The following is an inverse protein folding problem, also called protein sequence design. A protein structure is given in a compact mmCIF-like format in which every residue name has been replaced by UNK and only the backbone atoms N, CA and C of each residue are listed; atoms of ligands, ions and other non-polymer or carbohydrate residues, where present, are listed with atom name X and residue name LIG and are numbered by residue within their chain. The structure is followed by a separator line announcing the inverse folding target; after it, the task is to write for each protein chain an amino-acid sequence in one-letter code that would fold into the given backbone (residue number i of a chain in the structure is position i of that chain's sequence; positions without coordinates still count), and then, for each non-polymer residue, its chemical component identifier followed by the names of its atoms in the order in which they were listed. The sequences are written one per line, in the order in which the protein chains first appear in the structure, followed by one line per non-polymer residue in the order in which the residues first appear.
data_IF_630711426123
#
_entry.id   IF_630711426123
#
_cell.length_a   1.000
_cell.length_b   1.000
_cell.length_c   1.000
_cell.angle_alpha   90.00
_cell.angle_beta   90.00
_cell.angle_gamma   90.00
#
_symmetry.space_group_name_H-M   'P 1'
#
loop_
_entity.id
_entity.type
_entity.pdbx_description
1 polymer ?
#
# COMPACT_ATOMS: atom_id res chain seq x y z
N UNK A 1 -12.62 4.86 -14.85
CA UNK A 1 -11.05 4.75 -14.08
C UNK A 1 -11.33 5.40 -13.04
N UNK A 2 -10.91 5.29 -11.98
CA UNK A 2 -11.05 5.79 -10.80
C UNK A 2 -9.24 6.51 -11.21
N UNK A 3 -9.23 7.92 -10.26
CA UNK A 3 -8.02 8.47 -10.54
C UNK A 3 -6.92 7.76 -9.40
N UNK A 4 -6.01 7.80 -9.47
CA UNK A 4 -5.05 7.21 -8.64
C UNK A 4 -4.90 8.15 -7.83
N UNK A 5 -4.39 7.99 -6.60
CA UNK A 5 -4.57 8.71 -5.09
C UNK A 5 -3.61 8.45 -4.02
N UNK A 6 -3.08 8.91 -3.32
CA UNK A 6 -2.01 8.94 -1.97
C UNK A 6 -2.22 8.36 -1.04
N UNK A 7 -1.95 6.96 -0.56
CA UNK A 7 -2.07 6.88 0.89
C UNK A 7 -0.52 7.05 1.75
N UNK A 8 -0.21 7.35 2.74
CA UNK A 8 0.57 7.08 3.79
C UNK A 8 -0.02 6.36 4.75
N UNK A 9 1.39 5.00 5.36
CA UNK A 9 1.33 4.30 6.05
C UNK A 9 2.62 4.16 7.14
N UNK A 10 2.38 3.58 8.11
CA UNK A 10 3.39 3.70 9.23
C UNK A 10 3.82 1.71 8.32
N UNK A 11 5.21 1.62 7.86
CA UNK A 11 5.52 0.36 7.69
C UNK A 11 6.70 -0.31 8.64
N UNK A 12 6.45 -1.32 9.52
CA UNK A 12 6.52 -2.04 10.55
C UNK A 12 7.98 -2.59 10.47
N UNK A 13 9.62 -2.29 11.36
CA UNK A 13 10.65 -3.35 10.74
C UNK A 13 10.27 -3.99 12.12
N UNK A 14 10.35 -5.25 11.69
CA UNK A 14 10.70 -6.86 11.97
C UNK A 14 11.62 -6.49 13.31
N UNK A 15 11.33 -7.10 14.36
CA UNK A 15 11.95 -6.98 15.69
C UNK A 15 12.04 -5.68 16.05
N UNK A 16 11.64 -4.73 15.58
CA UNK A 16 11.95 -3.39 16.10
C UNK A 16 10.27 -2.50 16.30
N UNK A 17 10.57 -2.13 17.07
CA UNK A 17 9.26 -1.16 17.83
C UNK A 17 9.39 0.25 16.40
N UNK A 18 10.29 0.62 15.56
CA UNK A 18 10.54 1.48 14.83
C UNK A 18 9.68 1.23 13.74
N UNK A 19 9.28 2.79 13.41
CA UNK A 19 8.28 2.63 12.10
C UNK A 19 8.80 3.55 10.93
N UNK A 20 8.80 3.15 10.00
CA UNK A 20 8.73 4.03 8.32
C UNK A 20 7.67 4.15 7.82
N UNK A 21 7.64 5.80 8.09
CA UNK A 21 6.21 6.53 7.39
C UNK A 21 6.28 6.55 5.55
N UNK A 22 5.78 5.92 5.61
CA UNK A 22 5.84 5.50 3.84
C UNK A 22 4.66 6.35 3.14
N UNK A 23 5.61 6.83 2.01
CA UNK A 23 3.91 7.11 1.34
C UNK A 23 3.95 6.35 0.23
N UNK A 24 2.73 6.08 -0.81
CA UNK A 24 2.49 5.19 -1.85
C UNK A 24 1.76 6.06 -3.00
N UNK A 25 1.46 5.51 -4.05
CA UNK A 25 0.76 5.96 -4.88
C UNK A 25 -0.05 4.47 -4.98
N UNK A 26 -1.99 4.41 -4.86
CA UNK A 26 -2.68 3.49 -5.23
C UNK A 26 -2.97 3.71 -6.32
N UNK A 27 -4.23 2.66 -7.11
CA UNK A 27 -4.56 2.47 -8.23
C UNK A 27 -5.68 1.48 -8.14
N UNK A 28 -6.82 1.66 -8.44
CA UNK A 28 -7.53 0.34 -8.32
C UNK A 28 -7.22 -0.21 -9.75
N UNK A 29 -7.56 -1.50 -10.10
CA UNK A 29 -7.54 -2.36 -11.08
C UNK A 29 -8.38 -3.19 -11.04
N UNK A 30 -9.58 -2.97 -12.18
CA UNK A 30 -10.85 -4.15 -12.58
C UNK A 30 -10.41 -5.50 -13.56
N UNK A 31 -10.05 -6.26 -13.12
CA UNK A 31 -9.56 -7.74 -13.42
C UNK A 31 -10.78 -8.73 -13.51
N UNK A 32 -11.16 -9.58 -14.62
CA UNK A 32 -12.12 -10.46 -14.04
C UNK A 32 -11.28 -11.60 -13.40
N UNK A 33 -11.55 -12.62 -12.37
CA UNK A 33 -12.59 -12.49 -11.49
C UNK A 33 -12.78 -11.43 -10.50
N UNK A 34 -11.95 -10.58 -10.22
CA UNK A 34 -11.57 -9.67 -9.02
C UNK A 34 -11.22 -8.65 -9.43
N UNK A 35 -10.86 -6.99 -8.77
CA UNK A 35 -10.63 -5.82 -8.99
C UNK A 35 -9.50 -6.29 -7.42
N UNK A 36 -8.35 -5.51 -7.90
CA UNK A 36 -7.22 -5.56 -7.13
C UNK A 36 -7.06 -4.16 -7.46
N UNK A 37 -6.10 -3.52 -5.68
CA UNK A 37 -5.56 -2.19 -5.80
C UNK A 37 -3.76 -2.63 -5.99
N UNK A 38 -3.35 -1.89 -7.25
CA UNK A 38 -1.87 -1.98 -7.68
C UNK A 38 -1.61 -0.29 -6.69
N UNK A 39 -0.51 -0.63 -5.87
CA UNK A 39 0.26 0.08 -5.36
C UNK A 39 1.88 0.45 -5.60
N UNK A 40 2.10 1.35 -5.87
CA UNK A 40 3.37 1.66 -6.02
C UNK A 40 4.00 2.43 -5.66
N UNK A 41 5.41 3.68 -6.24
CA UNK A 41 6.22 4.69 -6.11
C UNK A 41 6.22 4.29 -4.21
N UNK A 42 6.54 3.65 -3.52
CA UNK A 42 7.46 3.80 -2.23
C UNK A 42 8.07 4.70 -1.58
N UNK A 43 7.81 5.49 -1.46
CA UNK A 43 8.93 6.49 -0.48
C UNK A 43 8.70 6.91 1.04
N UNK A 44 9.69 7.06 1.82
CA UNK A 44 9.87 7.87 2.75
C UNK A 44 10.04 8.80 3.00
N UNK A 45 8.55 8.88 4.14
CA UNK A 45 8.32 10.52 3.86
C UNK A 45 9.51 11.58 3.81
N UNK A 46 10.49 11.73 5.03
CA UNK A 46 12.08 12.52 5.06
C UNK A 46 12.67 12.36 4.26
N UNK A 47 12.88 10.89 3.61
CA UNK A 47 14.08 10.84 2.83
C UNK A 47 13.77 11.84 1.47
N UNK A 48 15.73 12.50 1.62
CA UNK A 48 16.03 13.70 0.91
C UNK A 48 15.91 12.70 -0.64
N UNK A 49 15.78 13.39 -1.65
CA UNK A 49 16.63 12.19 -2.77
C UNK A 49 17.99 12.51 -2.94
N UNK A 50 18.64 11.04 -3.45
CA UNK A 50 19.61 10.78 -3.24
C UNK A 50 20.25 11.52 -4.48
N UNK A 51 19.99 12.12 -5.44
CA UNK A 51 20.50 12.82 -6.60
C UNK A 51 19.22 13.53 -7.01
N UNK A 52 19.82 15.27 -6.60
CA UNK A 52 19.27 16.37 -6.54
C UNK A 52 18.36 16.56 -8.34
N UNK A 53 17.27 16.86 -8.22
CA UNK A 53 16.56 16.46 -9.29
C UNK A 53 16.07 15.52 -10.32
N UNK A 54 16.21 14.27 -9.68
CA UNK A 54 15.65 12.46 -9.39
C UNK A 54 14.52 12.37 -8.91
N UNK A 55 13.38 12.15 -9.08
CA UNK A 55 12.05 11.21 -8.40
C UNK A 55 13.17 10.89 -7.13
N UNK A 56 12.74 10.24 -5.98
CA UNK A 56 12.61 9.41 -5.26
C UNK A 56 12.55 8.05 -5.51
N UNK A 57 13.58 7.48 -5.05
CA UNK A 57 13.84 6.07 -5.40
C UNK A 57 12.34 5.00 -4.82
N UNK A 58 11.54 4.29 -5.58
CA UNK A 58 10.83 3.42 -5.48
C UNK A 58 11.73 2.13 -3.90
N UNK A 59 11.28 2.24 -2.99
CA UNK A 59 12.15 1.61 -2.08
C UNK A 59 11.59 0.24 -2.04
N UNK A 60 10.55 -0.15 -2.76
CA UNK A 60 9.96 -1.61 -2.94
C UNK A 60 9.29 -1.74 -4.29
N UNK A 61 9.29 -2.87 -4.68
CA UNK A 61 8.54 -3.33 -5.92
C UNK A 61 7.17 -3.08 -5.78
N UNK A 62 6.31 -2.99 -7.09
CA UNK A 62 4.84 -2.94 -6.83
C UNK A 62 4.29 -3.60 -6.60
N UNK A 63 3.50 -3.45 -5.17
CA UNK A 63 2.36 -4.37 -4.79
C UNK A 63 1.27 -4.44 -5.07
N UNK A 64 0.57 -5.45 -5.40
CA UNK A 64 -0.71 -5.77 -5.76
C UNK A 64 -1.35 -6.77 -4.56
N UNK A 65 -2.87 -5.84 -3.87
CA UNK A 65 -3.14 -6.44 -3.06
C UNK A 65 -4.53 -5.99 -3.42
N UNK A 66 -5.75 -7.12 -2.58
CA UNK A 66 -6.87 -6.73 -2.45
C UNK A 66 -7.64 -7.51 -1.11
N UNK A 67 -9.06 -6.54 -0.86
CA UNK A 67 -9.73 -7.65 0.54
C UNK A 67 -10.70 -8.83 -0.01
N UNK A 68 -10.09 -9.45 1.11
CA UNK A 68 -11.12 -10.42 1.60
C UNK A 68 -12.29 -10.28 2.32
N UNK A 69 -13.75 -10.66 2.14
CA UNK A 69 -14.53 -10.02 3.40
C UNK A 69 -14.58 -11.49 4.32
N UNK A 70 -14.23 -11.36 5.23
CA UNK A 70 -14.31 -12.77 6.05
C UNK A 70 -15.36 -12.55 7.50
N UNK A 71 -16.06 -13.47 8.13
CA UNK A 71 -16.86 -13.74 9.04
C UNK A 71 -16.54 -12.52 10.30
N UNK A 72 -15.33 -12.33 10.85
CA UNK A 72 -15.22 -10.96 11.55
C UNK A 72 -14.45 -9.71 11.33
N UNK A 73 -14.42 -8.95 9.89
CA UNK A 73 -14.37 -7.96 8.79
C UNK A 73 -13.43 -8.30 7.49
N UNK A 74 -12.52 -6.92 7.48
CA UNK A 74 -11.75 -7.29 6.02
C UNK A 74 -10.54 -7.17 6.49
N UNK A 75 -10.36 -8.53 5.65
CA UNK A 75 -8.79 -9.25 5.58
C UNK A 75 -7.80 -8.64 4.48
N UNK A 76 -7.29 -7.98 4.47
CA UNK A 76 -5.95 -7.67 3.37
C UNK A 76 -4.99 -8.47 3.06
N UNK A 77 -4.93 -8.90 1.76
CA UNK A 77 -3.79 -9.96 1.23
C UNK A 77 -3.43 -9.22 -0.19
N UNK A 78 -1.85 -9.93 -0.44
CA UNK A 78 -1.29 -10.12 -1.80
C UNK A 78 -2.26 -10.61 -2.61
N UNK A 79 -2.82 -10.24 -3.68
CA UNK A 79 -3.09 -10.43 -4.48
C UNK A 79 -2.90 -11.91 -5.44
N UNK A 80 -1.84 -12.32 -5.62
CA UNK A 80 -0.63 -13.34 -6.12
C UNK A 80 -0.76 -14.33 -5.47
N UNK A 81 -0.42 -14.80 -4.00
CA UNK A 81 -0.36 -15.31 -3.05
C UNK A 81 -1.79 -15.69 -1.99
N UNK A 82 -2.34 -14.46 -1.54
CA UNK A 82 -3.58 -14.66 -1.04
C UNK A 82 -3.05 -14.57 0.59
N UNK A 83 -1.98 -14.36 0.62
CA UNK A 83 -1.68 -14.04 2.04
C UNK A 83 -1.60 -12.72 3.07
N UNK A 84 -1.92 -12.82 3.78
CA UNK A 84 -1.67 -11.75 4.92
C UNK A 84 -0.46 -11.58 5.04
N UNK A 85 0.05 -10.08 4.80
CA UNK A 85 0.97 -9.30 5.79
C UNK A 85 1.14 -8.16 6.43
N UNK A 86 2.23 -7.89 7.02
CA UNK A 86 2.09 -6.81 7.70
C UNK A 86 2.08 -5.88 6.71
N UNK A 87 2.54 -6.13 5.47
CA UNK A 87 2.72 -5.13 4.26
C UNK A 87 1.27 -5.20 3.88
N UNK A 88 0.82 -5.69 3.55
CA UNK A 88 -0.99 -5.79 2.42
C UNK A 88 -2.01 -5.20 3.92
N UNK A 89 -1.69 -5.92 4.92
CA UNK A 89 -2.53 -5.20 6.40
C UNK A 89 -2.43 -3.60 6.00
N UNK A 90 -1.17 -3.04 6.56
CA UNK A 90 -0.42 -1.67 6.43
C UNK A 90 -1.25 -1.08 5.37
N UNK A 91 -0.72 -1.61 3.73
CA UNK A 91 -1.48 -0.75 3.06
C UNK A 91 -3.14 -1.01 3.16
N UNK A 92 -4.09 -1.65 3.39
CA UNK A 92 -5.12 -1.80 3.13
C UNK A 92 -5.47 -0.98 3.83
N UNK A 93 -5.53 -1.18 5.44
CA UNK A 93 -5.74 -0.06 6.17
C UNK A 93 -5.71 1.57 5.70
N UNK A 94 -4.52 2.19 5.88
CA UNK A 94 -4.42 2.87 4.65
C UNK A 94 -5.31 3.25 3.85
N UNK A 95 -5.65 2.73 2.77
CA UNK A 95 -6.40 2.95 1.35
C UNK A 95 -8.19 2.88 2.40
N UNK A 96 -8.22 1.55 3.30
CA UNK A 96 -9.89 1.81 4.18
C UNK A 96 -9.78 3.83 4.58
N UNK A 97 -8.51 4.05 5.32
CA UNK A 97 -8.49 5.27 5.98
C UNK A 97 -8.71 6.26 4.79
N UNK A 98 -8.13 6.42 3.51
CA UNK A 98 -7.95 7.63 2.91
C UNK A 98 -9.62 7.58 2.25
N UNK A 99 -10.61 6.11 1.70
CA UNK A 99 -11.73 6.07 1.55
C UNK A 99 -12.89 6.47 2.50
N UNK A 100 -12.68 6.07 3.65
CA UNK A 100 -13.75 6.65 4.35
C UNK A 100 -13.59 8.72 4.89
N UNK A 101 -12.78 8.84 4.52
CA UNK A 101 -12.39 10.36 4.56
C UNK A 101 -13.18 11.16 3.37
N UNK A 102 -13.45 10.35 2.29
CA UNK A 102 -14.43 11.35 0.88
C UNK A 102 -15.46 11.02 1.03
#
# INVERSE_FOLDING_TARGET
MENPFMITFDFPLVDSDRKIPVKAIVKLHHSEPASFYKVHSFHVIAAKPVIAGMPPYSFLPDQEIRSLDEDDGILWVHNDSERPTLLSMAIGKAIEEHLAKQ
#
